data_IF_793571229797
#
_entry.id   IF_793571229797
#
_cell.length_a   1.000
_cell.length_b   1.000
_cell.length_c   1.000
_cell.angle_alpha   90.00
_cell.angle_beta   90.00
_cell.angle_gamma   90.00
#
_symmetry.space_group_name_H-M   'P 1'
#
loop_
_entity.id
_entity.type
_entity.pdbx_description
1 polymer ?
#
# COMPACT_ATOMS: atom_id res chain seq x y z
N UNK A 1 -24.01 24.64 -4.41
CA UNK A 1 -23.98 24.06 -3.16
C UNK A 1 -23.37 22.78 -3.17
N UNK A 2 -22.29 22.83 -2.22
CA UNK A 2 -21.52 21.82 -1.64
C UNK A 2 -22.35 20.35 -1.31
N UNK A 3 -22.09 19.46 -1.85
CA UNK A 3 -22.62 18.01 -1.82
C UNK A 3 -22.27 17.16 -0.12
N UNK A 4 -23.23 16.82 0.63
CA UNK A 4 -22.38 15.93 1.64
C UNK A 4 -21.20 14.79 1.13
N UNK A 5 -20.88 14.85 -0.20
CA UNK A 5 -19.94 13.71 -0.49
C UNK A 5 -19.27 14.94 -1.28
N UNK A 6 -19.02 15.68 -1.16
CA UNK A 6 -17.82 16.71 -1.53
C UNK A 6 -17.75 17.09 0.18
N UNK A 7 -18.16 17.46 1.20
CA UNK A 7 -17.95 17.56 2.28
C UNK A 7 -17.23 16.21 2.57
N UNK A 8 -17.67 15.07 2.65
CA UNK A 8 -16.75 13.65 2.72
C UNK A 8 -15.28 13.85 2.15
N UNK A 9 -15.25 13.75 0.59
CA UNK A 9 -13.84 14.10 0.47
C UNK A 9 -13.17 15.02 0.97
N UNK A 10 -13.57 16.09 0.92
CA UNK A 10 -12.44 17.02 1.69
C UNK A 10 -11.94 16.69 3.03
N UNK A 11 -12.73 16.04 3.43
CA UNK A 11 -12.34 15.81 5.16
C UNK A 11 -11.50 14.79 5.20
N UNK A 12 -11.13 13.79 3.89
CA UNK A 12 -10.19 12.75 3.59
C UNK A 12 -8.49 13.54 3.49
N UNK A 13 -8.25 14.82 3.32
CA UNK A 13 -7.41 15.73 2.95
C UNK A 13 -5.83 14.68 3.37
N UNK A 14 -5.92 15.05 5.45
CA UNK A 14 -5.11 15.00 5.93
C UNK A 14 -5.02 13.45 5.97
N UNK A 15 -5.69 12.13 5.97
CA UNK A 15 -5.40 10.86 5.77
C UNK A 15 -5.17 10.63 4.48
N UNK A 16 -5.73 11.41 3.39
CA UNK A 16 -4.35 11.12 2.44
C UNK A 16 -3.03 11.74 2.42
N UNK A 17 -3.13 12.63 2.71
CA UNK A 17 -1.36 13.23 2.86
C UNK A 17 -0.71 12.53 3.75
N UNK A 18 -1.25 11.71 4.98
CA UNK A 18 -0.25 10.68 5.95
C UNK A 18 -0.68 9.81 5.22
N UNK A 19 -1.14 9.23 4.72
CA UNK A 19 -1.16 7.73 4.23
C UNK A 19 -0.08 7.91 2.94
N UNK A 20 0.11 9.05 2.14
CA UNK A 20 0.86 9.29 0.88
C UNK A 20 2.33 9.70 1.92
N UNK A 21 2.72 10.10 2.73
CA UNK A 21 3.81 9.87 3.36
C UNK A 21 4.42 8.75 3.81
N UNK A 22 3.53 7.97 4.51
CA UNK A 22 3.47 6.50 4.89
C UNK A 22 4.09 5.66 3.88
N UNK A 23 3.51 6.10 2.99
CA UNK A 23 4.09 4.88 1.91
C UNK A 23 5.66 5.02 1.45
N UNK A 24 5.75 6.87 0.86
CA UNK A 24 6.78 6.89 0.58
C UNK A 24 7.77 6.44 1.44
N UNK A 25 7.84 6.34 3.08
CA UNK A 25 8.63 6.28 4.16
C UNK A 25 9.15 4.83 4.28
N UNK A 26 8.44 3.89 3.39
CA UNK A 26 8.79 2.58 2.85
C UNK A 26 9.65 2.51 1.49
N UNK A 27 11.01 2.40 1.50
CA UNK A 27 11.45 2.77 0.58
C UNK A 27 11.63 1.30 -0.30
N UNK A 28 10.57 1.38 -1.29
CA UNK A 28 10.92 0.02 -1.96
C UNK A 28 11.63 0.98 -3.62
N UNK A 29 12.36 -0.58 -3.35
CA UNK A 29 13.22 -0.84 -5.04
C UNK A 29 12.34 -1.39 -6.14
N UNK A 30 11.98 -1.11 -7.45
CA UNK A 30 11.34 -1.90 -8.05
C UNK A 30 12.68 -1.67 -9.63
N UNK A 31 12.80 -3.55 -9.94
CA UNK A 31 13.84 -3.91 -9.18
C UNK A 31 14.73 -3.79 -8.46
N UNK A 32 15.36 -4.88 -7.51
CA UNK A 32 14.94 -6.23 -7.44
C UNK A 32 13.65 -6.67 -6.38
N UNK A 33 13.08 -5.78 -5.81
CA UNK A 33 11.96 -5.65 -5.16
C UNK A 33 12.06 -5.76 -3.34
N UNK A 34 13.22 -4.78 -3.39
CA UNK A 34 13.23 -4.24 -2.14
C UNK A 34 12.25 -3.70 -1.23
N UNK A 35 11.97 -3.97 -0.25
CA UNK A 35 11.18 -3.56 1.26
C UNK A 35 9.48 -4.02 0.58
N UNK A 36 9.11 -4.86 -0.79
CA UNK A 36 8.25 -5.42 -1.09
C UNK A 36 7.39 -5.75 -0.07
N UNK A 37 7.76 -6.63 0.94
CA UNK A 37 7.36 -7.38 2.06
C UNK A 37 6.28 -6.62 2.87
N UNK A 38 7.23 -5.66 3.42
CA UNK A 38 7.04 -4.05 4.45
C UNK A 38 6.14 -3.25 3.91
N UNK A 39 6.17 -3.02 2.49
CA UNK A 39 4.77 -2.17 1.43
C UNK A 39 3.52 -3.12 2.03
N UNK A 40 3.69 -4.63 1.45
CA UNK A 40 2.59 -5.22 1.18
C UNK A 40 1.73 -5.36 2.73
N UNK A 41 2.55 -5.43 3.97
CA UNK A 41 2.10 -5.36 5.40
C UNK A 41 1.55 -4.80 5.51
N UNK A 42 1.88 -3.15 5.15
CA UNK A 42 1.47 -1.55 5.30
C UNK A 42 0.16 -1.20 4.62
N UNK A 43 -0.37 -2.15 3.32
CA UNK A 43 -1.39 -1.84 2.94
C UNK A 43 -2.36 -2.93 3.35
N UNK A 44 -1.72 -4.46 3.57
CA UNK A 44 -2.80 -5.08 4.51
C UNK A 44 -3.43 -4.60 5.06
N UNK A 45 -2.72 -4.59 6.08
CA UNK A 45 -3.28 -3.42 7.74
C UNK A 45 -4.33 -2.63 7.37
N UNK A 46 -3.84 -1.96 6.30
CA UNK A 46 -5.35 -0.74 6.23
C UNK A 46 -6.48 -1.20 5.49
N UNK A 47 -6.02 -1.85 4.18
CA UNK A 47 -7.31 -2.42 3.63
C UNK A 47 -8.32 -3.58 4.75
N UNK A 48 -7.48 -4.09 5.46
CA UNK A 48 -8.57 -4.80 6.21
C UNK A 48 -9.17 -3.96 7.04
N UNK A 49 -8.64 -3.31 7.66
CA UNK A 49 -9.22 -1.99 8.42
C UNK A 49 -10.56 -1.40 7.84
N UNK A 50 -9.88 -1.44 6.30
CA UNK A 50 -11.20 -0.76 5.79
C UNK A 50 -12.01 -1.45 5.71
N UNK A 51 -11.78 -3.21 6.19
CA UNK A 51 -13.17 -4.09 5.57
C UNK A 51 -13.06 -4.79 4.53
N UNK A 52 -11.87 -4.82 3.77
CA UNK A 52 -11.63 -5.65 2.33
C UNK A 52 -10.79 -6.94 2.75
N UNK A 53 -10.98 -8.29 1.95
CA UNK A 53 -10.48 -9.45 2.43
C UNK A 53 -9.42 -8.74 1.37
N UNK A 54 -7.98 -9.52 2.35
CA UNK A 54 -6.96 -9.28 1.34
C UNK A 54 -6.17 -10.61 0.76
N UNK A 55 -5.12 -10.92 0.21
CA UNK A 55 -4.08 -12.09 -0.20
C UNK A 55 -2.91 -11.41 -0.19
N UNK A 56 -1.84 -12.02 0.35
CA UNK A 56 -0.68 -11.90 0.08
C UNK A 56 -0.19 -13.16 -0.74
N UNK A 57 -0.08 -12.72 -2.38
CA UNK A 57 0.34 -13.94 -3.20
C UNK A 57 2.26 -13.71 -3.59
N UNK A 58 3.10 -14.47 -3.35
CA UNK A 58 4.26 -14.30 -4.05
C UNK A 58 4.47 -14.83 -5.56
N UNK A 59 4.98 -13.80 -6.03
CA UNK A 59 5.21 -13.76 -7.48
C UNK A 59 6.42 -14.73 -8.03
N UNK A 60 6.58 -15.87 -7.45
CA UNK A 60 7.05 -17.20 -8.43
C UNK A 60 7.42 -16.99 -10.17
N UNK A 61 8.67 -17.12 -10.24
CA UNK A 61 9.16 -17.61 -11.13
C UNK A 61 9.15 -16.46 -12.32
N UNK A 62 9.03 -15.16 -11.59
CA UNK A 62 8.57 -13.79 -12.43
C UNK A 62 9.89 -13.20 -12.25
N UNK A 63 10.66 -11.96 -13.20
CA UNK A 63 11.96 -11.45 -12.87
C UNK A 63 11.98 -10.55 -11.69
N UNK A 64 13.07 -10.88 -11.11
CA UNK A 64 13.31 -9.94 -9.96
C UNK A 64 12.98 -11.19 -8.68
N UNK A 65 12.04 -11.90 -8.80
CA UNK A 65 11.80 -12.93 -7.53
C UNK A 65 12.73 -13.93 -7.41
N UNK A 66 13.26 -13.57 -5.70
CA UNK A 66 14.31 -14.77 -5.40
C UNK A 66 14.15 -14.54 -3.95
N UNK A 67 14.92 -15.81 -3.67
CA UNK A 67 14.95 -16.09 -1.60
C UNK A 67 15.28 -14.66 -1.07
N UNK A 68 16.12 -13.93 -1.92
CA UNK A 68 16.55 -12.74 -1.38
C UNK A 68 15.62 -11.58 -1.31
N UNK A 69 15.04 -11.53 -2.42
CA UNK A 69 14.30 -10.18 -3.12
C UNK A 69 12.60 -11.19 -3.23
N UNK A 70 11.96 -11.80 -2.46
CA UNK A 70 11.09 -12.20 -2.88
C UNK A 70 9.86 -11.01 -3.04
N UNK A 71 9.04 -11.39 -4.82
CA UNK A 71 8.37 -10.46 -5.17
C UNK A 71 6.80 -10.72 -4.98
#
# INVERSE_FOLDING_TARGET
MTTPLMVRIDGKREDLIQLTQDLIRIPTLNPPGENYGAICDFLNKRLQASGFETQLIRAFDTPGDSERYPR
#
